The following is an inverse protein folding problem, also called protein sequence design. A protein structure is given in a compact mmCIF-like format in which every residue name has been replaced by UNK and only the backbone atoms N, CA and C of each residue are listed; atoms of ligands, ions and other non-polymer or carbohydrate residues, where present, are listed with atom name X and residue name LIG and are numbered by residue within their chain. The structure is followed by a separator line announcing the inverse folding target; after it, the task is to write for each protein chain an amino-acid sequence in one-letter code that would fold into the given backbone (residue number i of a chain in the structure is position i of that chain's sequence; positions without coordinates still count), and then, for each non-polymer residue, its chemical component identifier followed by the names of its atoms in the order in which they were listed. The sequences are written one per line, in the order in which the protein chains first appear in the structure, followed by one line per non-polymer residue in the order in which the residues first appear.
data_IF_165077067963
#
_entry.id   IF_165077067963
#
_cell.length_a   1.000
_cell.length_b   1.000
_cell.length_c   1.000
_cell.angle_alpha   90.00
_cell.angle_beta   90.00
_cell.angle_gamma   90.00
#
_symmetry.space_group_name_H-M   'P 1'
#
loop_
_entity.id
_entity.type
_entity.pdbx_description
1 polymer ?
#
# COMPACT_ATOMS: atom_id res chain seq x y z
N UNK A 1 31.66 14.65 -1.55
CA UNK A 1 31.30 13.31 -1.11
C UNK A 1 31.68 12.67 -0.13
N UNK A 2 32.71 12.02 -0.68
CA UNK A 2 33.84 11.34 -0.04
C UNK A 2 34.41 11.67 1.76
N UNK A 3 34.54 13.18 1.89
CA UNK A 3 34.99 13.53 3.03
C UNK A 3 33.73 13.48 4.28
N UNK A 4 32.73 13.66 3.49
CA UNK A 4 31.03 13.60 3.91
C UNK A 4 30.99 12.44 4.59
N UNK A 5 31.07 11.86 3.36
CA UNK A 5 30.62 9.85 3.99
C UNK A 5 31.98 9.24 4.95
N UNK A 6 32.83 9.68 4.57
CA UNK A 6 34.13 9.53 5.88
C UNK A 6 33.74 9.82 7.16
N UNK A 7 33.74 11.08 7.64
CA UNK A 7 32.99 11.56 8.49
C UNK A 7 31.38 11.01 9.17
N UNK A 8 31.01 10.79 8.28
CA UNK A 8 29.26 9.84 8.58
C UNK A 8 29.66 8.78 9.14
N UNK A 9 30.69 7.63 8.45
CA UNK A 9 30.59 6.28 8.76
C UNK A 9 31.70 6.44 10.20
N UNK A 10 32.71 7.36 10.69
CA UNK A 10 32.82 7.88 11.85
C UNK A 10 32.02 8.34 12.99
N UNK A 11 31.13 9.03 12.58
CA UNK A 11 30.44 9.00 13.50
C UNK A 11 29.18 8.24 14.01
N UNK A 12 28.50 7.11 13.10
CA UNK A 12 28.12 6.05 13.16
C UNK A 12 28.49 5.15 13.84
N UNK A 13 30.13 4.63 13.80
CA UNK A 13 30.89 3.82 14.35
C UNK A 13 31.00 4.35 15.74
N UNK A 14 31.09 5.17 16.20
CA UNK A 14 31.14 5.61 17.45
C UNK A 14 30.08 6.12 18.31
N UNK A 15 28.90 5.92 17.32
CA UNK A 15 27.35 5.67 17.93
C UNK A 15 27.09 4.67 18.44
N UNK A 16 27.69 3.41 17.62
CA UNK A 16 27.30 1.92 18.13
C UNK A 16 28.59 1.60 19.15
N UNK A 17 29.53 2.73 19.27
CA UNK A 17 30.45 2.35 19.84
C UNK A 17 29.76 2.89 21.31
N UNK A 18 29.47 3.61 21.48
CA UNK A 18 28.76 4.38 22.55
C UNK A 18 27.50 3.59 23.54
N UNK A 19 26.92 3.00 22.45
CA UNK A 19 25.70 1.80 22.94
C UNK A 19 26.33 0.65 23.39
N UNK A 20 27.66 0.14 22.73
CA UNK A 20 27.93 -1.05 23.16
C UNK A 20 28.65 -1.28 25.28
N UNK A 21 28.13 -1.98 25.21
CA UNK A 21 28.51 -2.86 26.87
C UNK A 21 30.24 -2.93 26.57
N UNK A 22 31.08 -2.27 27.23
CA UNK A 22 32.45 -2.79 26.82
C UNK A 22 32.70 -3.27 28.37
N UNK A 23 34.01 -4.61 28.84
CA UNK A 23 35.03 -4.65 29.78
C UNK A 23 36.07 -4.63 28.95
N UNK A 24 37.22 -4.58 30.24
CA UNK A 24 38.94 -5.16 29.56
C UNK A 24 39.04 -6.20 28.86
N UNK A 25 37.95 -7.35 28.76
CA UNK A 25 37.97 -8.51 27.88
C UNK A 25 36.84 -9.03 26.96
N UNK A 26 35.72 -8.44 27.18
CA UNK A 26 34.65 -8.88 26.45
C UNK A 26 34.21 -7.04 26.12
N UNK A 27 32.86 -7.32 24.56
CA UNK A 27 32.08 -6.35 24.55
C UNK A 27 30.83 -6.88 24.30
N UNK A 28 29.62 -6.41 24.52
CA UNK A 28 28.31 -6.47 24.16
C UNK A 28 27.96 -5.85 23.25
N UNK A 29 27.46 -6.39 22.29
CA UNK A 29 26.55 -5.67 21.26
C UNK A 29 24.92 -6.27 20.89
N UNK A 30 24.19 -5.26 20.71
CA UNK A 30 22.60 -5.72 21.10
C UNK A 30 22.52 -5.13 19.92
N UNK A 31 20.95 -5.58 19.24
CA UNK A 31 20.40 -4.88 17.99
C UNK A 31 19.43 -5.92 17.02
N UNK A 32 18.39 -5.40 16.05
CA UNK A 32 17.34 -6.10 16.01
C UNK A 32 17.58 -6.57 14.76
N UNK A 33 17.43 -7.74 14.12
CA UNK A 33 17.65 -8.60 13.16
C UNK A 33 16.29 -9.24 12.50
N UNK A 34 15.92 -8.82 11.39
CA UNK A 34 15.18 -10.10 10.50
C UNK A 34 15.19 -11.20 10.84
N UNK A 35 14.50 -12.38 11.21
CA UNK A 35 14.38 -13.81 11.27
C UNK A 35 14.71 -14.62 10.49
N UNK A 36 14.56 -13.83 9.15
CA UNK A 36 15.46 -14.78 7.67
C UNK A 36 16.50 -13.93 7.23
N UNK A 37 16.84 -12.92 8.05
CA UNK A 37 18.89 -12.75 7.83
C UNK A 37 19.50 -13.29 8.90
N UNK A 38 18.83 -14.49 9.72
CA UNK A 38 19.86 -14.78 10.81
C UNK A 38 20.69 -15.80 10.86
N UNK A 39 20.53 -16.71 9.72
CA UNK A 39 21.67 -17.22 9.41
C UNK A 39 22.25 -16.87 8.01
N UNK A 40 22.10 -16.01 7.70
CA UNK A 40 23.11 -15.27 6.64
C UNK A 40 24.14 -14.30 8.17
N UNK A 41 23.52 -14.03 9.09
CA UNK A 41 24.15 -13.10 9.71
C UNK A 41 25.48 -14.72 10.97
N UNK A 42 25.19 -15.93 11.10
CA UNK A 42 25.71 -16.78 11.68
C UNK A 42 26.63 -17.34 10.71
N UNK A 43 26.01 -16.95 9.23
CA UNK A 43 26.83 -17.54 8.21
C UNK A 43 28.39 -16.88 8.09
N UNK A 44 28.11 -15.76 7.96
CA UNK A 44 29.29 -14.58 7.68
C UNK A 44 30.08 -14.14 9.21
N UNK A 45 29.76 -15.18 10.49
CA UNK A 45 30.87 -14.77 11.54
C UNK A 45 30.90 -15.84 12.29
N UNK A 46 30.72 -17.22 11.01
CA UNK A 46 31.27 -18.49 12.01
C UNK A 46 32.60 -18.13 11.71
N UNK A 47 33.46 -17.68 11.25
CA UNK A 47 35.29 -17.46 11.44
C UNK A 47 35.48 -16.90 12.74
N UNK A 48 34.91 -16.32 13.31
CA UNK A 48 35.36 -16.11 14.64
C UNK A 48 34.93 -16.33 15.71
N UNK A 49 35.82 -17.27 16.42
CA UNK A 49 36.17 -18.17 17.35
C UNK A 49 35.45 -17.92 18.65
N UNK A 50 35.75 -16.62 19.06
CA UNK A 50 35.57 -15.77 20.60
C UNK A 50 34.01 -15.40 20.31
N UNK A 51 32.90 -15.26 19.60
CA UNK A 51 31.69 -14.64 19.11
C UNK A 51 30.56 -15.74 19.84
N UNK A 52 29.57 -15.35 21.12
CA UNK A 52 28.42 -16.27 20.84
C UNK A 52 27.13 -15.03 20.29
N UNK A 53 26.40 -15.49 19.70
CA UNK A 53 25.18 -14.92 19.27
C UNK A 53 24.44 -15.29 19.77
N UNK A 54 23.38 -14.47 20.91
CA UNK A 54 22.14 -14.70 21.39
C UNK A 54 21.42 -14.51 20.77
N UNK A 55 19.81 -14.77 20.84
CA UNK A 55 19.10 -15.04 19.69
C UNK A 55 17.64 -14.86 20.82
N UNK A 56 17.05 -13.85 20.83
CA UNK A 56 15.92 -13.51 22.21
C UNK A 56 14.64 -12.82 21.16
N UNK A 57 13.10 -13.20 21.00
CA UNK A 57 12.42 -12.90 20.89
C UNK A 57 11.65 -11.77 21.24
N UNK A 58 11.25 -10.19 21.22
CA UNK A 58 11.04 -9.49 21.48
C UNK A 58 10.29 -9.45 22.91
N UNK A 59 9.93 -8.88 23.87
CA UNK A 59 9.19 -8.72 25.50
C UNK A 59 8.31 -7.49 24.93
N UNK A 60 7.14 -7.90 25.81
CA UNK A 60 5.69 -6.81 25.04
C UNK A 60 6.18 -5.50 25.76
N UNK A 61 7.00 -5.74 26.40
CA UNK A 61 7.25 -4.18 27.24
C UNK A 61 8.70 -3.38 25.43
N UNK A 62 8.64 -4.21 25.01
CA UNK A 62 9.79 -3.54 23.80
C UNK A 62 9.59 -3.48 22.73
N UNK A 63 8.03 -3.87 22.71
CA UNK A 63 7.44 -3.76 21.65
C UNK A 63 7.47 -2.51 20.41
N UNK A 64 7.20 -1.39 21.26
CA UNK A 64 7.63 -0.15 20.96
C UNK A 64 8.85 0.23 20.32
N UNK A 65 10.17 -0.19 20.45
CA UNK A 65 11.44 -0.81 20.06
C UNK A 65 11.93 -1.22 19.23
N UNK A 66 10.72 -1.58 18.73
CA UNK A 66 11.22 -2.61 17.65
C UNK A 66 10.99 -2.53 16.22
N UNK A 67 11.91 -2.18 15.55
CA UNK A 67 12.25 -1.56 14.44
C UNK A 67 11.48 -2.45 13.44
N UNK A 68 10.33 -2.06 12.43
CA UNK A 68 9.20 -2.48 11.52
C UNK A 68 9.84 -2.19 10.11
N UNK A 69 9.93 -3.72 9.51
CA UNK A 69 10.42 -3.85 8.21
C UNK A 69 9.40 -4.94 7.28
N UNK A 70 8.85 -4.02 6.52
CA UNK A 70 7.69 -4.00 5.74
C UNK A 70 8.34 -5.29 4.42
N UNK A 71 7.36 -6.31 4.19
CA UNK A 71 7.89 -7.08 3.51
C UNK A 71 6.85 -7.67 2.92
N UNK A 72 6.41 -6.64 1.16
CA UNK A 72 5.28 -7.22 0.40
C UNK A 72 5.70 -8.30 -0.63
N UNK A 73 4.75 -8.82 -1.44
CA UNK A 73 5.24 -9.27 -2.55
C UNK A 73 5.17 -8.39 -3.78
N UNK A 74 5.94 -8.64 -5.13
CA UNK A 74 6.40 -7.52 -6.13
C UNK A 74 5.26 -6.76 -6.69
N UNK A 75 4.10 -7.14 -6.30
CA UNK A 75 3.09 -6.27 -6.76
C UNK A 75 2.68 -5.43 -6.42
N UNK A 76 2.56 -5.50 -4.75
CA UNK A 76 2.50 -4.74 -3.90
C UNK A 76 3.35 -3.79 -3.45
N UNK A 77 4.27 -4.32 -3.40
CA UNK A 77 5.68 -3.23 -2.61
C UNK A 77 6.44 -1.90 -3.40
N UNK A 78 5.73 -1.52 -4.58
CA UNK A 78 5.24 0.22 -5.16
C UNK A 78 4.61 0.82 -4.23
N UNK A 79 3.54 0.30 -3.04
CA UNK A 79 2.52 0.73 -2.74
C UNK A 79 2.71 1.15 -1.14
N UNK A 80 4.16 0.51 -0.81
CA UNK A 80 4.71 1.04 0.32
C UNK A 80 4.94 2.24 0.65
N UNK A 81 5.41 3.15 -0.80
CA UNK A 81 5.34 4.39 -0.54
C UNK A 81 4.41 5.04 -0.16
N UNK A 82 3.00 4.94 -0.52
CA UNK A 82 2.06 5.46 -0.08
C UNK A 82 1.69 5.14 1.38
N UNK A 83 2.04 4.00 1.79
CA UNK A 83 2.06 3.28 3.23
C UNK A 83 2.75 4.15 4.31
N UNK A 84 3.94 4.15 3.96
CA UNK A 84 5.03 5.25 4.40
C UNK A 84 4.76 6.44 4.61
N UNK A 85 4.37 7.23 3.87
CA UNK A 85 3.55 8.60 3.91
C UNK A 85 2.63 8.94 5.11
N UNK A 86 1.93 7.58 4.92
CA UNK A 86 0.79 7.67 6.42
C UNK A 86 1.14 7.69 8.26
N UNK A 87 2.04 6.81 7.85
CA UNK A 87 3.08 6.22 9.00
C UNK A 87 2.93 4.81 8.70
N UNK A 88 4.56 4.23 9.22
CA UNK A 88 4.79 3.08 9.42
C UNK A 88 3.75 1.93 10.34
N UNK A 89 3.47 0.73 10.11
CA UNK A 89 2.64 0.49 11.16
C UNK A 89 3.57 -0.03 11.76
N UNK A 90 3.00 -0.30 13.65
CA UNK A 90 3.16 -0.91 14.42
C UNK A 90 3.76 -2.40 14.22
N UNK A 91 4.83 -3.31 14.85
CA UNK A 91 5.42 -4.28 14.12
C UNK A 91 4.57 -5.37 14.77
N UNK A 92 3.03 -5.07 15.29
CA UNK A 92 1.71 -6.08 15.67
C UNK A 92 1.25 -5.63 14.66
N UNK A 93 0.52 -4.52 14.58
CA UNK A 93 0.05 -4.19 13.52
C UNK A 93 0.36 -5.22 12.17
N UNK A 94 -1.30 -5.50 11.55
CA UNK A 94 -1.65 -5.47 10.20
C UNK A 94 -1.17 -5.05 9.55
N UNK A 95 -0.08 -5.51 8.47
CA UNK A 95 0.37 -4.05 6.97
C UNK A 95 -0.83 -4.04 6.04
N UNK A 96 -1.70 -2.89 6.22
CA UNK A 96 -2.49 -2.17 4.96
C UNK A 96 -2.36 -2.80 3.78
N UNK A 97 -0.80 -2.02 3.54
CA UNK A 97 -0.54 -2.20 2.45
C UNK A 97 -0.72 -3.45 0.85
N UNK A 98 -0.99 -4.22 1.27
CA UNK A 98 -1.74 -5.66 0.15
C UNK A 98 -3.48 -4.98 0.06
N UNK A 99 -4.04 -4.40 1.01
CA UNK A 99 -5.22 -4.39 0.97
C UNK A 99 -5.98 -2.80 0.43
N UNK A 100 -4.79 -1.66 0.63
CA UNK A 100 -4.82 -0.72 -0.13
C UNK A 100 -4.28 -0.44 -1.19
N UNK A 101 -3.41 -1.25 -1.71
CA UNK A 101 -3.00 -0.97 -3.28
C UNK A 101 -3.97 -1.46 -4.63
N UNK A 102 -5.21 -2.27 -4.46
CA UNK A 102 -6.00 -2.95 -5.32
C UNK A 102 -7.06 -1.63 -5.41
N UNK A 103 -7.41 -1.02 -4.47
CA UNK A 103 -8.30 0.06 -4.09
C UNK A 103 -8.22 1.58 -4.51
N UNK A 104 -6.62 1.83 -4.01
CA UNK A 104 -5.57 2.73 -4.31
C UNK A 104 -5.65 2.82 -5.99
N UNK A 105 -5.30 1.70 -6.75
CA UNK A 105 -5.08 1.77 -7.76
C UNK A 105 -6.39 1.60 -9.02
N UNK A 106 -7.33 1.16 -8.29
CA UNK A 106 -8.71 1.30 -9.12
C UNK A 106 -9.26 2.75 -8.55
N UNK A 107 -9.14 3.24 -7.51
CA UNK A 107 -9.70 5.03 -7.37
C UNK A 107 -9.27 6.00 -8.44
N UNK A 108 -7.69 5.67 -8.31
CA UNK A 108 -6.65 6.82 -8.95
C UNK A 108 -7.23 6.51 -10.61
N UNK A 109 -7.70 5.33 -11.00
CA UNK A 109 -8.31 5.03 -12.32
C UNK A 109 -9.38 5.82 -12.75
N UNK A 110 -10.31 5.68 -11.72
CA UNK A 110 -11.43 6.34 -11.67
C UNK A 110 -11.53 7.44 -11.94
N UNK A 111 -10.89 8.10 -11.12
CA UNK A 111 -10.49 9.62 -11.09
C UNK A 111 -10.01 10.10 -12.70
N UNK A 112 -9.26 9.61 -13.43
CA UNK A 112 -8.47 9.97 -14.53
C UNK A 112 -8.94 9.39 -15.45
N UNK A 113 -10.19 8.35 -15.72
CA UNK A 113 -11.46 7.60 -16.39
C UNK A 113 -10.87 7.66 -17.75
N UNK A 114 -9.84 7.74 -18.31
CA UNK A 114 -9.15 7.83 -19.86
C UNK A 114 -7.56 7.10 -19.90
N UNK A 115 -8.42 6.32 -21.00
CA UNK A 115 -7.34 5.07 -21.27
C UNK A 115 -5.79 5.56 -21.79
N UNK A 116 -6.35 6.86 -22.64
CA UNK A 116 -5.32 7.57 -23.37
C UNK A 116 -4.03 7.91 -22.26
N UNK A 117 -4.35 8.99 -21.08
CA UNK A 117 -3.83 9.45 -19.98
C UNK A 117 -3.29 7.84 -19.26
N UNK A 118 -4.10 6.95 -19.05
CA UNK A 118 -3.23 5.68 -18.85
C UNK A 118 -2.12 5.18 -19.66
N UNK A 119 -2.17 5.22 -21.11
CA UNK A 119 -1.00 4.98 -21.96
C UNK A 119 0.36 5.78 -21.78
N UNK A 120 -0.04 6.96 -21.11
CA UNK A 120 1.21 7.84 -21.03
C UNK A 120 1.55 7.83 -19.57
N UNK A 121 1.16 7.64 -18.57
CA UNK A 121 1.58 7.13 -17.44
C UNK A 121 2.53 5.65 -17.53
N UNK A 122 1.93 5.01 -18.49
CA UNK A 122 2.64 3.10 -18.79
C UNK A 122 3.70 3.41 -19.66
N UNK A 123 3.94 4.67 -20.52
CA UNK A 123 5.22 4.54 -21.25
C UNK A 123 6.13 5.64 -20.43
N UNK A 124 5.81 6.78 -19.74
CA UNK A 124 6.50 7.51 -18.94
C UNK A 124 7.27 6.58 -18.13
N UNK A 125 6.31 5.83 -16.72
CA UNK A 125 6.86 5.26 -15.92
C UNK A 125 8.09 4.08 -16.68
N UNK A 126 7.68 3.60 -17.30
CA UNK A 126 8.61 2.68 -17.46
C UNK A 126 9.58 3.06 -18.57
N UNK A 127 9.83 4.47 -19.35
CA UNK A 127 10.83 4.73 -19.97
C UNK A 127 11.72 5.63 -18.56
N UNK A 128 11.21 5.95 -17.46
CA UNK A 128 11.94 6.61 -16.47
C UNK A 128 12.39 5.65 -15.61
N UNK A 129 11.69 4.38 -15.23
CA UNK A 129 12.69 3.21 -14.79
C UNK A 129 13.75 2.66 -15.27
N UNK A 130 13.70 2.93 -16.93
CA UNK A 130 15.07 2.06 -17.86
C UNK A 130 16.00 3.11 -17.68
N UNK A 131 15.29 4.38 -18.33
CA UNK A 131 16.36 5.17 -19.07
C UNK A 131 17.37 5.61 -17.91
N UNK A 132 16.74 6.80 -16.88
CA UNK A 132 17.54 7.10 -15.22
C UNK A 132 17.83 6.23 -14.50
N UNK A 133 17.35 5.22 -14.55
CA UNK A 133 18.09 4.09 -13.28
C UNK A 133 17.72 4.51 -11.89
N UNK A 134 16.71 5.04 -12.19
CA UNK A 134 15.90 5.50 -10.67
C UNK A 134 15.92 4.74 -9.29
N UNK A 135 16.43 5.45 -8.26
CA UNK A 135 17.21 4.16 -7.18
C UNK A 135 15.96 4.62 -6.14
N UNK A 136 16.04 3.95 -4.81
CA UNK A 136 15.14 4.23 -3.68
C UNK A 136 13.36 4.07 -4.03
N UNK A 137 13.05 5.60 -3.44
CA UNK A 137 11.65 5.94 -3.28
C UNK A 137 10.94 6.10 -4.74
N UNK A 138 11.80 6.97 -5.22
CA UNK A 138 11.40 7.30 -7.04
C UNK A 138 11.31 6.44 -7.83
N UNK A 139 11.72 4.92 -7.65
CA UNK A 139 11.38 3.74 -8.60
C UNK A 139 10.39 3.41 -8.17
N UNK A 140 9.93 3.11 -6.61
CA UNK A 140 8.98 2.61 -5.95
C UNK A 140 7.73 3.63 -6.73
N UNK A 141 7.62 4.84 -6.57
CA UNK A 141 6.77 5.49 -7.19
C UNK A 141 6.24 5.50 -8.54
N UNK A 142 7.31 4.99 -9.58
CA UNK A 142 7.22 4.77 -10.82
C UNK A 142 6.75 3.72 -11.26
N UNK A 143 7.05 2.59 -10.53
CA UNK A 143 6.95 1.21 -10.38
C UNK A 143 5.07 1.25 -10.31
N UNK A 144 4.71 2.29 -9.13
CA UNK A 144 3.36 2.50 -8.69
C UNK A 144 2.63 2.90 -9.62
N UNK A 145 2.90 3.76 -10.85
CA UNK A 145 1.98 4.43 -11.25
C UNK A 145 2.50 3.50 -12.75
N UNK A 146 3.03 2.97 -12.97
CA UNK A 146 2.91 1.70 -13.77
C UNK A 146 2.34 0.69 -13.63
N UNK A 147 1.84 0.53 -12.44
CA UNK A 147 0.52 -0.46 -12.27
C UNK A 147 -0.34 0.36 -12.32
N UNK A 148 -1.02 1.90 -11.81
CA UNK A 148 -1.87 2.34 -12.18
C UNK A 148 -1.73 2.57 -13.46
N UNK A 149 -1.14 3.26 -13.97
CA UNK A 149 -1.64 3.33 -15.23
C UNK A 149 -1.92 2.30 -16.30
N UNK A 150 -1.60 0.88 -16.37
CA UNK A 150 -2.44 -0.29 -16.45
C UNK A 150 -3.86 -0.54 -15.74
N UNK A 151 -4.24 -0.25 -15.00
CA UNK A 151 -5.28 -0.26 -14.24
C UNK A 151 -6.15 0.93 -15.24
N UNK A 152 -5.56 2.15 -14.89
CA UNK A 152 -6.37 3.35 -15.55
C UNK A 152 -6.50 3.12 -17.20
N UNK A 153 -5.40 1.95 -18.12
CA UNK A 153 -6.09 1.88 -19.49
C UNK A 153 -7.37 1.04 -19.33
N UNK A 154 -7.54 0.13 -18.87
CA UNK A 154 -8.42 -0.95 -18.46
C UNK A 154 -9.89 -0.20 -17.98
N UNK A 155 -9.78 0.78 -17.18
CA UNK A 155 -11.16 1.24 -16.99
C UNK A 155 -10.87 2.42 -18.25
N UNK A 156 -10.24 3.11 -18.65
CA UNK A 156 -10.47 3.97 -19.83
C UNK A 156 -11.26 3.42 -20.91
N UNK A 157 -10.96 2.03 -21.42
CA UNK A 157 -11.56 1.56 -22.04
C UNK A 157 -13.34 1.15 -22.01
N UNK A 158 -13.48 0.44 -20.78
CA UNK A 158 -14.58 0.45 -20.72
C UNK A 158 -15.74 1.06 -19.95
N UNK A 159 -14.57 2.85 -20.14
CA UNK A 159 -15.59 4.20 -19.87
C UNK A 159 -15.73 4.59 -20.96
N UNK A 160 -14.69 4.69 -22.22
CA UNK A 160 -15.50 4.44 -22.95
C UNK A 160 -14.65 5.39 -24.26
N UNK A 161 -13.29 5.95 -23.03
CA UNK A 161 -12.72 7.24 -24.16
C UNK A 161 -11.02 6.70 -23.90
N UNK A 162 -10.45 7.19 -25.20
CA UNK A 162 -9.12 7.03 -25.07
C UNK A 162 -8.90 8.78 -25.98
N UNK A 163 -7.60 9.36 -24.53
CA UNK A 163 -7.65 10.96 -24.96
C UNK A 163 -8.70 11.93 -25.18
N UNK A 164 -9.66 11.81 -24.73
CA UNK A 164 -10.74 12.76 -24.50
C UNK A 164 -11.48 12.05 -25.34
N UNK A 165 -11.52 10.91 -26.34
CA UNK A 165 -12.41 10.78 -27.80
C UNK A 165 -12.99 9.68 -27.51
N UNK A 166 -14.38 10.31 -27.41
CA UNK A 166 -15.45 8.71 -26.90
C UNK A 166 -15.25 7.80 -28.43
N UNK A 167 -15.17 6.38 -28.05
CA UNK A 167 -15.49 5.73 -28.96
C UNK A 167 -16.51 5.56 -29.89
N UNK A 168 -17.34 6.55 -29.58
CA UNK A 168 -18.67 6.64 -30.87
C UNK A 168 -18.39 6.88 -32.02
N UNK A 169 -17.00 7.46 -32.36
CA UNK A 169 -16.56 8.41 -33.72
C UNK A 169 -15.68 8.04 -34.10
N UNK A 170 -15.28 6.62 -33.77
CA UNK A 170 -14.30 5.28 -34.22
C UNK A 170 -14.99 4.22 -35.05
N UNK A 171 -14.42 4.18 -36.12
CA UNK A 171 -14.58 3.97 -37.36
C UNK A 171 -15.01 2.13 -36.88
N UNK A 172 -16.31 1.84 -37.93
CA UNK A 172 -16.79 0.62 -37.53
C UNK A 172 -16.33 -0.72 -37.63
N UNK A 173 -15.02 -0.70 -38.00
CA UNK A 173 -14.18 -1.76 -37.49
C UNK A 173 -13.25 -2.13 -36.50
N UNK A 174 -13.91 -1.47 -35.45
CA UNK A 174 -13.51 -1.53 -33.62
C UNK A 174 -15.32 -1.12 -33.11
N UNK A 175 -16.28 -2.11 -33.87
CA UNK A 175 -17.69 -1.99 -33.24
C UNK A 175 -17.16 -3.31 -31.69
N UNK A 176 -16.57 -3.93 -31.40
CA UNK A 176 -16.26 -4.81 -30.59
C UNK A 176 -15.73 -3.52 -29.16
N UNK A 177 -14.85 -2.37 -29.14
CA UNK A 177 -14.83 -1.42 -28.34
C UNK A 177 -15.85 -0.69 -27.74
N UNK A 178 -17.02 -0.48 -28.90
CA UNK A 178 -18.28 0.06 -28.18
C UNK A 178 -19.35 -1.30 -27.81
N UNK A 179 -18.83 -2.35 -27.55
CA UNK A 179 -19.58 -3.23 -26.88
C UNK A 179 -19.02 -3.37 -25.16
N UNK A 180 -17.38 -3.02 -25.19
CA UNK A 180 -16.62 -2.67 -23.89
C UNK A 180 -16.96 -1.54 -23.36
N UNK A 181 -17.16 -0.38 -23.91
CA UNK A 181 -17.88 0.37 -23.19
C UNK A 181 -19.12 0.59 -22.39
N UNK A 182 -18.96 -0.29 -21.29
CA UNK A 182 -20.27 -0.80 -20.89
C UNK A 182 -20.97 1.02 -19.80
N UNK A 183 -20.09 1.46 -19.54
CA UNK A 183 -20.47 2.80 -18.95
C UNK A 183 -20.01 3.95 -19.26
N UNK A 184 -20.19 5.07 -19.72
CA UNK A 184 -20.03 6.21 -20.23
C UNK A 184 -20.13 7.39 -19.14
N UNK A 185 -19.50 7.83 -18.42
CA UNK A 185 -19.63 8.78 -17.09
C UNK A 185 -20.66 10.16 -17.81
N UNK A 186 -20.34 10.74 -18.72
CA UNK A 186 -21.10 11.79 -19.47
C UNK A 186 -22.49 11.19 -19.82
N UNK A 187 -22.72 10.36 -20.26
CA UNK A 187 -24.21 10.02 -20.72
C UNK A 187 -25.12 9.77 -19.25
N UNK A 188 -24.16 8.65 -18.37
CA UNK A 188 -24.97 8.23 -16.97
C UNK A 188 -24.84 8.73 -15.60
N UNK A 189 -24.25 10.10 -15.57
CA UNK A 189 -23.41 10.89 -14.34
C UNK A 189 -23.88 10.19 -12.94
N UNK A 190 -25.43 10.06 -12.71
CA UNK A 190 -26.25 9.29 -11.81
C UNK A 190 -25.86 8.37 -11.23
N UNK A 191 -25.63 6.82 -12.69
CA UNK A 191 -24.75 5.72 -12.39
C UNK A 191 -23.54 5.79 -11.96
N UNK A 192 -22.87 6.33 -12.68
CA UNK A 192 -21.44 6.35 -12.26
C UNK A 192 -21.13 6.76 -10.91
N UNK A 193 -21.92 7.89 -10.53
CA UNK A 193 -22.00 7.99 -8.98
C UNK A 193 -22.36 7.36 -7.91
N UNK A 194 -22.90 6.41 -8.27
CA UNK A 194 -23.69 5.36 -7.41
C UNK A 194 -22.58 4.50 -7.32
N UNK A 195 -22.07 3.91 -8.43
CA UNK A 195 -20.87 2.93 -8.34
C UNK A 195 -19.51 3.59 -7.71
N UNK A 196 -19.46 4.45 -7.64
CA UNK A 196 -18.44 5.45 -7.43
C UNK A 196 -18.52 5.12 -5.77
N UNK A 197 -19.87 5.74 -5.08
CA UNK A 197 -20.07 5.20 -3.56
C UNK A 197 -20.43 4.20 -2.63
N UNK A 198 -20.96 3.11 -3.85
CA UNK A 198 -20.48 1.69 -3.66
C UNK A 198 -19.32 0.97 -3.45
N UNK A 199 -18.25 1.85 -4.12
CA UNK A 199 -17.13 1.02 -4.17
C UNK A 199 -16.28 1.88 -2.75
N UNK A 200 -16.69 3.35 -2.72
CA UNK A 200 -16.29 3.80 -1.36
C UNK A 200 -16.62 2.83 -0.14
N UNK A 201 -17.95 2.71 -0.34
CA UNK A 201 -18.72 2.00 0.92
C UNK A 201 -17.74 0.81 1.19
N UNK A 202 -17.66 0.21 0.18
CA UNK A 202 -17.01 -1.68 0.17
C UNK A 202 -15.03 -1.00 0.77
N UNK A 203 -14.42 -0.39 0.56
CA UNK A 203 -13.56 -0.16 0.69
C UNK A 203 -13.51 0.12 2.29
N UNK A 204 -14.46 0.94 2.60
CA UNK A 204 -14.52 1.65 4.00
C UNK A 204 -14.91 0.46 5.11
N UNK A 205 -15.69 -0.54 4.79
CA UNK A 205 -16.08 -1.83 5.14
C UNK A 205 -14.94 -2.77 5.20
N UNK A 206 -14.24 -2.64 4.60
CA UNK A 206 -13.05 -3.42 4.64
C UNK A 206 -12.00 -2.85 5.02
N UNK A 207 -11.63 -1.65 5.53
CA UNK A 207 -11.24 -0.78 6.39
C UNK A 207 -11.37 -1.55 8.11
N UNK A 208 -12.34 -1.51 8.21
CA UNK A 208 -13.11 -1.30 9.35
C UNK A 208 -13.09 -2.75 9.87
N UNK A 209 -13.33 -3.87 9.13
CA UNK A 209 -13.19 -5.23 8.62
C UNK A 209 -11.78 -5.88 9.13
N UNK A 210 -10.51 -4.86 8.93
CA UNK A 210 -9.11 -5.16 9.04
C UNK A 210 -8.36 -4.85 10.17
N UNK A 211 -9.33 -3.12 11.16
CA UNK A 211 -9.54 -3.27 12.46
C UNK A 211 -10.05 -4.33 13.37
N UNK A 212 -11.27 -4.34 13.39
CA UNK A 212 -12.32 -5.94 14.14
C UNK A 212 -11.02 -7.17 13.88
N UNK A 213 -10.55 -8.01 12.39
CA UNK A 213 -9.66 -8.38 12.47
C UNK A 213 -8.62 -8.95 13.30
N UNK A 214 -7.96 -7.56 13.29
CA UNK A 214 -6.63 -7.52 14.19
C UNK A 214 -7.15 -7.54 15.71
N UNK A 215 -8.33 -6.34 16.27
CA UNK A 215 -8.41 -6.74 17.99
C UNK A 215 -8.97 -8.30 18.63
N UNK A 216 -9.22 -8.95 17.38
CA UNK A 216 -9.18 -10.68 17.59
C UNK A 216 -8.29 -11.00 17.80
N UNK A 217 -7.28 -10.80 17.13
CA UNK A 217 -6.39 -11.31 16.81
C UNK A 217 -5.14 -11.15 18.15
N UNK A 218 -5.72 -9.71 18.61
CA UNK A 218 -5.22 -9.24 20.09
C UNK A 218 -5.90 -10.12 21.58
N UNK A 219 -6.79 -10.65 21.19
CA UNK A 219 -7.95 -11.03 22.20
C UNK A 219 -8.46 -10.27 22.67
N UNK A 220 -8.66 -8.60 22.35
CA UNK A 220 -9.48 -7.22 22.56
C UNK A 220 -10.74 -7.86 22.46
N UNK A 221 -12.15 -8.56 22.64
CA UNK A 221 -12.77 -8.90 22.36
C UNK A 221 -13.93 -7.10 22.53
N UNK A 222 -13.49 -6.76 23.70
CA UNK A 222 -14.25 -5.68 24.19
C UNK A 222 -14.26 -4.90 22.90
N UNK A 223 -13.15 -3.86 22.96
CA UNK A 223 -12.91 -3.02 21.88
C UNK A 223 -12.99 -3.37 20.27
N UNK A 224 -12.90 -5.31 19.88
CA UNK A 224 -13.27 -4.98 18.93
C UNK A 224 -15.15 -5.37 18.52
N UNK A 225 -15.55 -5.39 19.36
CA UNK A 225 -17.46 -5.24 19.19
C UNK A 225 -17.89 -4.13 19.53
N UNK A 226 -17.41 -3.54 20.69
CA UNK A 226 -18.11 -2.01 21.24
C UNK A 226 -17.54 -0.81 20.32
N UNK A 227 -16.06 -1.22 19.48
CA UNK A 227 -15.47 0.41 18.91
C UNK A 227 -15.88 0.03 17.41
N UNK A 228 -15.69 -1.34 16.87
CA UNK A 228 -15.19 -1.40 15.23
C UNK A 228 -16.50 -1.89 14.63
N UNK A 229 -17.15 -3.01 15.45
CA UNK A 229 -18.02 -3.44 14.77
C UNK A 229 -19.39 -2.65 15.19
N UNK A 230 -19.36 -1.97 16.20
CA UNK A 230 -21.03 -0.55 16.04
C UNK A 230 -20.50 -0.25 14.97
N UNK A 231 -19.53 0.49 14.69
CA UNK A 231 -19.28 1.39 13.28
C UNK A 231 -19.94 0.61 12.07
N UNK A 232 -19.73 -1.13 12.00
CA UNK A 232 -20.31 -1.48 10.42
C UNK A 232 -21.73 -1.75 10.77
N UNK A 233 -22.67 -1.76 12.08
CA UNK A 233 -24.27 -2.16 12.19
C UNK A 233 -24.50 -0.51 11.98
N UNK A 234 -23.75 0.46 12.27
CA UNK A 234 -24.44 1.83 12.26
C UNK A 234 -24.14 2.35 10.77
N UNK A 235 -23.02 1.72 9.47
CA UNK A 235 -23.04 2.35 8.49
C UNK A 235 -24.30 1.35 7.91
N UNK A 236 -24.13 -0.04 7.91
CA UNK A 236 -25.38 -0.70 7.13
C UNK A 236 -26.65 -0.24 7.76
N UNK A 237 -27.36 0.08 9.09
CA UNK A 237 -28.47 0.88 9.28
C UNK A 237 -28.39 1.76 8.52
N UNK A 238 -27.56 3.05 8.61
CA UNK A 238 -27.78 4.17 7.95
C UNK A 238 -28.31 3.91 6.32
N UNK A 239 -27.35 3.02 5.85
CA UNK A 239 -27.75 2.60 4.12
C UNK A 239 -28.92 2.05 4.34
N UNK A 240 -29.75 0.93 5.18
CA UNK A 240 -30.78 0.52 5.43
C UNK A 240 -32.13 1.51 5.24
N UNK A 241 -31.67 2.73 5.68
CA UNK A 241 -32.47 3.55 5.70
C UNK A 241 -32.34 4.59 4.73
N UNK A 242 -31.42 4.91 4.06
CA UNK A 242 -30.98 5.45 3.25
C UNK A 242 -31.68 4.95 1.78
N UNK A 243 -31.96 3.31 1.17
CA UNK A 243 -32.26 2.89 0.10
C UNK A 243 -33.69 3.11 0.04
N UNK A 244 -34.77 3.26 0.70
CA UNK A 244 -36.17 3.87 0.80
C UNK A 244 -36.70 4.89 0.14
N UNK A 245 -35.67 6.38 0.66
CA UNK A 245 -35.52 7.39 0.46
C UNK A 245 -34.72 7.71 -1.32
N UNK A 246 -33.89 6.57 -1.11
CA UNK A 246 -33.29 6.88 -2.96
C UNK A 246 -34.34 6.52 -3.58
N UNK A 247 -34.97 5.11 -3.27
CA UNK A 247 -36.30 4.75 -4.42
C UNK A 247 -37.16 6.07 -4.62
N UNK A 248 -37.67 6.65 -3.67
CA UNK A 248 -38.32 7.75 -3.84
C UNK A 248 -38.34 8.67 -4.74
N UNK A 249 -36.66 9.23 -4.38
CA UNK A 249 -36.04 10.56 -5.24
C UNK A 249 -35.91 9.97 -6.75
N UNK A 250 -35.61 8.45 -7.05
CA UNK A 250 -35.49 8.41 -8.22
C UNK A 250 -36.71 7.91 -8.95
N UNK A 251 -37.23 7.36 -8.90
CA UNK A 251 -38.99 7.25 -9.49
C UNK A 251 -39.85 8.60 -9.52
N UNK A 252 -39.66 9.71 -8.59
CA UNK A 252 -40.42 10.50 -8.79
C UNK A 252 -39.86 12.12 -9.86
#
# INVERSE_FOLDING_TARGET
MALYDHFYHLRQERKVAANTRSSPYTFLLEGWIKEVDLAKLKAGLKDFSSLEIVVRKPHQNEESKVPVALHNASPFKPFELVTNLYGIPRYFEIDPTPFLAPFFALFLAICLTDGGYGIILLVLSYLMVKKFKVEGGAKKLFNMLFIVGFVTLGIGIITGGVFGIEFTHLPASLGFLKKLALLNPMRDPMTFLAICLGLGLIHLLLGIGLEVWEDLRRKDIVSAVLDHASWIVLILGILLVAMPISKGFLLG
#
